data_IF_836110548421
#
_entry.id   IF_836110548421
#
_cell.length_a   1.000
_cell.length_b   1.000
_cell.length_c   1.000
_cell.angle_alpha   90.00
_cell.angle_beta   90.00
_cell.angle_gamma   90.00
#
_symmetry.space_group_name_H-M   'P 1'
#
loop_
_entity.id
_entity.type
_entity.pdbx_description
1 polymer ?
#
# COMPACT_ATOMS: atom_id res chain seq x y z
N UNK A 1 -29.64 -22.39 -3.72
CA UNK A 1 -28.20 -21.92 -2.78
C UNK A 1 -28.09 -21.15 -3.21
N UNK A 2 -28.02 -19.83 -2.45
CA UNK A 2 -27.55 -18.36 -2.87
C UNK A 2 -26.53 -18.58 -2.37
N UNK A 3 -25.65 -17.83 -2.67
CA UNK A 3 -24.37 -17.23 -2.22
C UNK A 3 -24.68 -16.08 -1.80
N UNK A 4 -23.94 -15.44 -0.77
CA UNK A 4 -24.32 -13.89 -0.33
C UNK A 4 -23.12 -13.77 -0.87
N UNK A 5 -23.34 -12.27 -1.60
CA UNK A 5 -22.35 -11.97 -2.16
C UNK A 5 -21.30 -11.01 -1.04
N UNK A 6 -20.08 -11.53 -0.90
CA UNK A 6 -19.16 -10.91 0.28
C UNK A 6 -18.59 -9.85 -0.49
N UNK A 7 -18.78 -8.56 -0.31
CA UNK A 7 -18.23 -7.58 -0.97
C UNK A 7 -16.77 -7.67 -1.02
N UNK A 8 -16.54 -6.79 -2.37
CA UNK A 8 -14.58 -7.23 -2.18
C UNK A 8 -14.23 -5.98 -1.86
N UNK A 9 -13.13 -6.52 -1.15
CA UNK A 9 -11.97 -5.82 0.11
C UNK A 9 -10.98 -5.16 -0.98
N UNK A 10 -11.04 -4.84 -1.98
CA UNK A 10 -10.55 -4.09 -2.79
C UNK A 10 -11.52 -3.15 -3.49
N UNK A 11 -11.16 -1.55 -2.65
CA UNK A 11 -12.05 -0.65 -3.36
C UNK A 11 -11.86 0.33 -2.91
N UNK A 12 -10.29 1.19 -3.53
CA UNK A 12 -9.56 1.98 -3.13
C UNK A 12 -10.75 3.20 -3.98
N UNK A 13 -11.40 3.43 -3.69
CA UNK A 13 -12.91 4.36 -4.22
C UNK A 13 -12.28 5.15 -5.55
N UNK A 14 -11.95 5.50 -6.79
CA UNK A 14 -12.22 5.79 -7.74
C UNK A 14 -13.24 6.89 -7.56
N UNK A 15 -14.00 6.16 -6.89
CA UNK A 15 -15.37 7.28 -6.88
C UNK A 15 -14.92 8.81 -6.21
N UNK A 16 -15.25 9.80 -6.87
CA UNK A 16 -15.16 11.26 -6.59
C UNK A 16 -15.74 10.81 -4.66
N UNK A 17 -15.13 11.56 -3.81
CA UNK A 17 -15.57 11.20 -2.49
C UNK A 17 -16.92 12.43 -2.71
N UNK A 18 -18.16 11.54 -2.12
CA UNK A 18 -18.98 12.41 -1.28
C UNK A 18 -18.43 14.18 -0.83
N UNK A 19 -19.20 15.33 -1.67
CA UNK A 19 -18.31 16.08 -0.90
C UNK A 19 -17.85 16.36 0.88
N UNK A 20 -17.01 16.11 0.70
CA UNK A 20 -16.43 15.88 2.50
C UNK A 20 -15.99 14.62 3.10
N UNK A 21 -16.25 13.68 2.00
CA UNK A 21 -15.63 12.28 2.65
C UNK A 21 -14.24 12.12 2.43
N UNK A 22 -13.41 11.59 2.65
CA UNK A 22 -12.03 11.63 2.86
C UNK A 22 -11.20 10.37 3.63
N UNK A 23 -10.02 10.09 2.92
CA UNK A 23 -9.43 8.64 3.38
C UNK A 23 -7.58 9.40 3.43
N UNK A 24 -7.07 9.06 4.25
CA UNK A 24 -5.87 9.09 4.01
C UNK A 24 -4.61 8.20 5.01
N UNK A 25 -3.54 7.90 4.45
CA UNK A 25 -2.50 6.89 4.94
C UNK A 25 -1.85 8.28 5.79
N UNK A 26 -1.02 7.69 6.89
CA UNK A 26 -0.06 8.04 7.74
C UNK A 26 0.74 7.46 8.08
N UNK A 27 1.89 8.10 8.10
CA UNK A 27 3.13 7.17 8.84
C UNK A 27 3.44 7.48 10.37
N UNK A 28 3.32 6.19 10.88
CA UNK A 28 3.09 6.38 12.63
C UNK A 28 4.39 5.45 13.28
N UNK A 29 5.20 5.04 12.59
CA UNK A 29 6.74 4.20 12.91
C UNK A 29 7.72 4.97 13.58
N UNK A 30 7.50 6.48 13.07
CA UNK A 30 8.39 7.48 13.36
C UNK A 30 8.13 8.30 14.79
N UNK A 31 6.42 8.14 15.28
CA UNK A 31 6.21 8.70 16.13
C UNK A 31 6.02 8.40 17.65
N UNK A 32 6.34 9.20 18.64
CA UNK A 32 5.90 8.71 19.95
C UNK A 32 4.69 8.67 20.13
N UNK A 33 4.29 7.20 20.60
CA UNK A 33 2.84 6.67 20.90
C UNK A 33 2.35 7.59 21.67
N UNK A 34 2.77 7.99 22.96
CA UNK A 34 2.35 9.16 24.04
C UNK A 34 1.85 10.38 23.44
N UNK A 35 2.73 11.06 22.56
CA UNK A 35 2.27 11.99 21.38
C UNK A 35 1.50 12.39 20.24
N UNK A 36 0.56 10.59 20.64
CA UNK A 36 -0.42 10.51 19.24
C UNK A 36 -1.45 10.20 20.23
N UNK A 37 -1.39 9.63 21.13
CA UNK A 37 -2.81 9.23 22.13
C UNK A 37 -3.00 10.56 22.95
N UNK A 38 -2.39 11.28 23.04
CA UNK A 38 -1.95 12.71 23.69
C UNK A 38 -3.68 13.57 22.69
N UNK A 39 -3.54 13.40 21.54
CA UNK A 39 -4.45 13.92 20.78
C UNK A 39 -5.87 13.59 20.58
N UNK A 40 -6.14 12.35 21.09
CA UNK A 40 -7.75 11.29 21.34
C UNK A 40 -7.39 11.23 22.87
N UNK A 41 -7.08 12.15 23.96
CA UNK A 41 -7.49 11.96 25.15
C UNK A 41 -7.24 10.61 26.01
N UNK A 42 -6.30 10.17 25.04
CA UNK A 42 -5.52 8.66 25.88
C UNK A 42 -6.63 7.45 25.53
N UNK A 43 -7.25 7.46 24.81
CA UNK A 43 -8.03 6.91 23.99
C UNK A 43 -7.45 5.40 23.91
N UNK A 44 -7.80 4.30 24.74
CA UNK A 44 -7.71 2.71 24.86
C UNK A 44 -7.46 1.69 23.20
N UNK A 45 -8.39 2.77 22.51
CA UNK A 45 -8.57 2.04 21.17
C UNK A 45 -7.80 2.66 20.14
N UNK A 46 -7.59 4.06 20.13
CA UNK A 46 -6.75 4.53 19.65
C UNK A 46 -5.16 4.06 19.52
N UNK A 47 -4.66 4.04 20.77
CA UNK A 47 -3.28 3.39 21.71
C UNK A 47 -3.20 1.94 20.90
N UNK A 48 -4.25 1.45 20.87
CA UNK A 48 -4.37 -0.44 20.46
C UNK A 48 -3.95 -0.33 18.66
N UNK A 49 -4.71 0.63 18.12
CA UNK A 49 -4.25 0.74 16.76
C UNK A 49 -3.01 1.21 16.48
N UNK A 50 -2.77 2.26 17.01
CA UNK A 50 -0.89 2.76 17.17
C UNK A 50 -0.21 2.11 17.24
N UNK A 51 0.35 1.26 18.28
CA UNK A 51 0.61 0.12 19.49
C UNK A 51 0.91 -0.79 17.80
N UNK A 52 -0.06 -1.08 17.41
CA UNK A 52 -0.54 -2.26 16.39
C UNK A 52 0.33 -2.23 15.31
N UNK A 53 -0.11 -1.03 14.55
CA UNK A 53 0.64 -0.19 13.45
C UNK A 53 2.11 -0.03 13.61
N UNK A 54 2.71 0.39 14.92
CA UNK A 54 4.09 0.33 14.84
C UNK A 54 4.70 -0.84 14.98
N UNK A 55 3.89 -1.85 15.69
CA UNK A 55 4.67 -3.30 15.59
C UNK A 55 4.57 -3.89 13.92
N UNK A 56 3.58 -3.75 13.53
CA UNK A 56 3.76 -4.43 12.44
C UNK A 56 4.48 -3.57 11.07
N UNK A 57 5.08 -2.45 11.70
CA UNK A 57 5.47 -1.60 10.12
C UNK A 57 5.24 -1.57 9.61
N UNK A 58 3.25 -0.92 10.16
CA UNK A 58 2.51 -0.48 8.59
C UNK A 58 2.06 1.01 8.84
N UNK A 59 1.61 1.83 7.90
CA UNK A 59 0.99 3.29 8.14
C UNK A 59 -0.55 2.84 8.93
N UNK A 60 -0.90 3.95 9.27
CA UNK A 60 -2.02 4.06 10.12
C UNK A 60 -3.43 4.82 8.91
N UNK A 61 -4.22 4.33 8.86
CA UNK A 61 -5.72 4.43 8.05
C UNK A 61 -6.54 5.95 8.53
N UNK A 62 -6.75 6.66 8.19
CA UNK A 62 -8.05 7.81 8.92
C UNK A 62 -8.55 8.14 7.80
N UNK A 63 -9.99 7.80 7.93
CA UNK A 63 -10.70 8.33 7.13
C UNK A 63 -12.40 8.03 8.01
N UNK A 64 -13.13 8.99 6.52
CA UNK A 64 -14.47 9.86 7.00
C UNK A 64 -15.29 8.95 6.03
N UNK A 65 -16.36 8.57 6.07
CA UNK A 65 -16.93 8.02 4.93
C UNK A 65 -18.29 8.71 4.83
N UNK A 66 -18.42 10.10 5.41
CA UNK A 66 -19.67 10.66 5.04
C UNK A 66 -19.41 11.90 5.14
N UNK A 67 -19.80 13.65 5.05
CA UNK A 67 -19.48 14.40 5.66
C UNK A 67 -19.81 14.92 7.17
N UNK A 68 -19.20 15.22 7.94
CA UNK A 68 -19.12 15.29 9.30
C UNK A 68 -19.72 14.22 10.39
N UNK A 69 -19.74 13.14 9.70
CA UNK A 69 -19.51 11.88 10.38
C UNK A 69 -17.98 11.50 11.27
N UNK A 70 -18.66 10.68 11.68
CA UNK A 70 -17.50 10.11 12.90
C UNK A 70 -15.75 10.20 12.24
N UNK A 71 -14.97 10.54 12.27
CA UNK A 71 -13.72 9.87 12.12
C UNK A 71 -13.32 8.64 12.39
N UNK A 72 -12.73 7.87 11.73
CA UNK A 72 -12.22 6.23 12.26
C UNK A 72 -10.63 6.45 11.73
N UNK A 73 -10.09 5.20 12.32
CA UNK A 73 -9.11 5.17 12.29
C UNK A 73 -9.10 3.79 12.37
N UNK A 74 -7.66 3.10 11.58
CA UNK A 74 -7.24 1.89 11.81
C UNK A 74 -5.85 1.35 11.12
N UNK A 75 -5.95 0.12 10.59
CA UNK A 75 -4.44 -0.82 10.41
C UNK A 75 -4.62 0.47 9.11
N UNK A 76 -3.92 0.41 7.89
CA UNK A 76 -3.26 0.73 6.84
C UNK A 76 -2.96 -0.55 6.04
N UNK A 77 -3.10 -0.53 5.17
CA UNK A 77 -2.29 -1.80 4.44
C UNK A 77 -0.98 -1.44 3.96
N UNK A 78 -0.53 -0.18 3.66
CA UNK A 78 1.04 -0.20 3.20
C UNK A 78 1.94 -0.30 4.11
N UNK A 79 3.16 -0.40 4.39
CA UNK A 79 4.29 0.01 4.54
C UNK A 79 4.85 0.75 5.27
N UNK A 80 5.03 1.53 6.27
CA UNK A 80 5.01 2.70 6.54
C UNK A 80 6.47 3.31 6.07
N UNK A 81 7.71 1.72 5.81
CA UNK A 81 8.72 2.30 5.26
C UNK A 81 8.81 2.26 3.42
N UNK A 82 7.54 1.84 2.89
CA UNK A 82 7.49 1.78 1.57
C UNK A 82 7.60 3.09 0.69
N UNK A 83 8.22 3.28 -0.20
CA UNK A 83 8.18 4.88 -0.45
C UNK A 83 6.70 4.85 -1.43
N UNK A 84 5.75 5.93 -2.03
CA UNK A 84 5.49 6.22 -2.68
C UNK A 84 5.75 5.87 -4.40
N UNK A 85 4.78 5.20 -4.64
CA UNK A 85 4.96 5.28 -6.49
C UNK A 85 3.73 5.52 -7.52
N UNK A 86 3.80 6.93 -7.53
CA UNK A 86 2.78 7.01 -8.73
C UNK A 86 3.28 6.58 -10.07
N UNK A 87 2.12 5.98 -10.40
CA UNK A 87 2.34 5.10 -11.92
C UNK A 87 1.03 5.89 -12.44
N UNK A 88 0.94 6.43 -13.47
CA UNK A 88 0.49 6.22 -14.26
C UNK A 88 -0.32 5.22 -15.36
N UNK A 89 -1.54 4.75 -15.26
CA UNK A 89 -1.97 3.20 -15.71
C UNK A 89 -1.32 2.70 -16.96
N UNK A 90 -0.74 3.78 -17.84
CA UNK A 90 -0.61 2.71 -19.00
C UNK A 90 1.28 2.80 -18.40
N UNK A 91 1.71 2.91 -18.22
CA UNK A 91 3.14 2.68 -17.21
C UNK A 91 3.18 1.43 -15.80
N UNK A 92 2.13 0.94 -15.42
CA UNK A 92 1.91 0.76 -14.72
C UNK A 92 2.25 -0.87 -15.57
N UNK A 93 0.99 -1.32 -16.76
CA UNK A 93 1.56 -2.42 -17.59
C UNK A 93 2.57 -2.37 -18.00
N UNK A 94 3.35 -1.78 -18.26
CA UNK A 94 4.90 -1.88 -18.69
C UNK A 94 5.72 -2.16 -17.67
N UNK A 95 5.64 -1.82 -16.47
CA UNK A 95 6.33 -2.57 -15.28
C UNK A 95 6.66 -3.77 -15.39
N UNK A 96 4.95 -4.59 -15.25
CA UNK A 96 4.67 -5.59 -15.25
C UNK A 96 5.24 -6.23 -16.49
N UNK A 97 4.73 -5.73 -17.92
CA UNK A 97 5.80 -6.79 -18.95
C UNK A 97 7.20 -6.79 -18.62
N UNK A 98 7.88 -5.57 -18.04
CA UNK A 98 9.09 -5.92 -18.07
C UNK A 98 9.72 -6.62 -17.30
N UNK A 99 9.04 -6.61 -16.03
CA UNK A 99 8.80 -7.91 -15.15
C UNK A 99 8.96 -8.97 -15.33
N UNK A 100 8.38 -9.10 -16.44
CA UNK A 100 8.29 -10.74 -16.87
C UNK A 100 6.62 -11.38 -16.36
N UNK A 101 5.48 -10.59 -15.87
CA UNK A 101 4.29 -10.48 -15.20
C UNK A 101 3.39 -10.45 -16.34
N UNK A 102 2.32 -11.28 -16.25
CA UNK A 102 1.73 -11.44 -17.10
C UNK A 102 0.63 -10.19 -16.42
N UNK A 103 0.10 -9.30 -17.85
CA UNK A 103 -0.66 -8.10 -18.38
C UNK A 103 -2.04 -8.35 -17.60
N UNK A 104 -2.33 -9.47 -18.16
CA UNK A 104 -3.68 -9.81 -17.65
C UNK A 104 -4.13 -10.17 -15.99
N UNK A 105 -2.88 -10.01 -15.21
CA UNK A 105 -3.01 -10.85 -13.69
C UNK A 105 -3.65 -9.20 -12.97
N UNK A 106 -5.01 -9.36 -13.33
CA UNK A 106 -5.90 -8.23 -12.37
C UNK A 106 -5.59 -8.95 -11.24
N UNK A 107 -5.09 -8.36 -10.41
CA UNK A 107 -4.98 -8.06 -8.70
C UNK A 107 -3.40 -8.94 -8.19
N UNK A 108 -2.60 -7.81 -7.63
CA UNK A 108 -1.85 -8.02 -6.46
C UNK A 108 -0.94 -9.23 -7.02
N UNK A 109 0.72 -8.70 -6.92
CA UNK A 109 1.65 -9.56 -6.86
C UNK A 109 2.21 -9.76 -6.00
N UNK A 110 2.82 -10.97 -5.36
CA UNK A 110 3.88 -10.79 -4.16
C UNK A 110 5.45 -10.15 -4.32
N UNK A 111 5.71 -9.82 -3.36
CA UNK A 111 6.69 -8.96 -3.02
C UNK A 111 7.68 -9.87 -3.26
N UNK A 112 7.55 -11.21 -2.75
CA UNK A 112 8.78 -12.15 -2.97
C UNK A 112 9.12 -12.28 -4.67
N UNK A 113 8.14 -12.42 -5.71
CA UNK A 113 8.07 -12.89 -7.02
C UNK A 113 8.78 -11.51 -7.54
N UNK A 114 8.10 -10.43 -7.06
CA UNK A 114 8.90 -9.01 -7.75
C UNK A 114 10.33 -9.01 -7.44
N UNK A 115 11.04 -8.96 -6.20
CA UNK A 115 12.64 -9.31 -5.76
C UNK A 115 13.07 -9.99 -6.25
N UNK A 116 12.48 -11.91 -6.98
CA UNK A 116 12.90 -12.73 -7.75
C UNK A 116 13.12 -11.93 -9.27
N UNK A 117 12.18 -11.51 -9.67
CA UNK A 117 12.60 -10.92 -11.06
C UNK A 117 13.51 -9.60 -10.88
N UNK A 118 13.48 -9.06 -10.38
CA UNK A 118 14.54 -7.77 -10.08
C UNK A 118 15.91 -8.63 -9.74
N UNK A 119 15.86 -9.48 -9.29
CA UNK A 119 17.58 -10.28 -9.18
C UNK A 119 18.09 -10.95 -10.97
N UNK A 120 16.78 -11.21 -11.21
CA UNK A 120 17.67 -11.84 -12.67
C UNK A 120 18.20 -10.74 -13.64
N UNK A 121 19.52 -11.06 -14.14
CA UNK A 121 20.24 -9.79 -15.17
C UNK A 121 19.72 -9.63 -16.31
N UNK A 122 19.24 -10.46 -16.97
CA UNK A 122 18.22 -10.41 -17.89
C UNK A 122 17.09 -9.23 -17.98
N UNK A 123 16.11 -9.10 -16.87
CA UNK A 123 15.39 -8.17 -16.05
C UNK A 123 15.57 -6.82 -15.91
N UNK A 124 16.64 -6.91 -15.38
CA UNK A 124 17.51 -5.82 -14.13
C UNK A 124 17.74 -5.20 -15.72
N UNK A 125 18.58 -5.71 -16.91
CA UNK A 125 18.82 -5.02 -17.70
C UNK A 125 17.99 -4.23 -18.61
N UNK A 126 16.73 -5.12 -18.61
CA UNK A 126 15.84 -4.36 -19.50
C UNK A 126 15.04 -2.94 -19.04
N UNK A 127 15.21 -3.06 -17.52
CA UNK A 127 14.78 -2.14 -17.04
C UNK A 127 15.42 -0.82 -16.96
N UNK A 128 16.16 -1.32 -17.08
CA UNK A 128 18.07 0.15 -16.60
C UNK A 128 18.19 0.73 -18.00
N UNK A 129 17.79 -0.28 -19.27
CA UNK A 129 17.78 0.28 -20.53
C UNK A 129 16.61 1.44 -21.03
N UNK A 130 15.97 1.30 -20.31
CA UNK A 130 14.76 1.85 -20.49
C UNK A 130 13.95 2.93 -19.69
N UNK A 131 14.75 4.25 -20.27
CA UNK A 131 14.39 5.17 -19.23
C UNK A 131 13.28 5.68 -18.77
N UNK A 132 12.15 5.21 -19.42
CA UNK A 132 10.96 5.76 -18.84
C UNK A 132 10.31 4.48 -17.47
N UNK A 133 11.33 3.19 -17.44
CA UNK A 133 11.10 2.40 -16.31
C UNK A 133 12.09 2.85 -15.12
N UNK A 134 13.15 3.25 -15.72
CA UNK A 134 14.94 3.27 -14.65
C UNK A 134 14.31 3.93 -13.96
N UNK A 135 13.44 4.73 -13.40
CA UNK A 135 12.97 5.83 -12.72
C UNK A 135 12.27 5.58 -11.83
N UNK A 136 11.68 3.90 -11.76
CA UNK A 136 10.83 3.21 -10.98
C UNK A 136 11.38 1.97 -10.34
N UNK A 137 12.81 1.94 -10.78
CA UNK A 137 13.52 0.40 -10.43
C UNK A 137 13.99 0.75 -9.09
N UNK A 138 14.39 2.09 -8.73
CA UNK A 138 14.80 1.98 -7.71
C UNK A 138 13.74 1.99 -6.34
N UNK A 139 12.34 2.69 -6.19
CA UNK A 139 11.56 2.21 -5.72
C UNK A 139 10.74 0.98 -5.81
N UNK A 140 10.96 0.38 -6.96
CA UNK A 140 10.38 -1.23 -6.68
C UNK A 140 11.43 -2.03 -5.63
N UNK A 141 12.92 -1.83 -6.28
CA UNK A 141 14.03 -2.76 -5.05
C UNK A 141 13.90 -2.16 -3.85
N UNK A 142 13.42 -0.99 -3.88
CA UNK A 142 13.55 -0.78 -2.38
C UNK A 142 12.18 -1.27 -1.28
N UNK A 143 10.73 -1.35 -1.94
CA UNK A 143 9.44 -2.10 -1.91
C UNK A 143 10.00 -3.53 -1.65
N UNK A 144 10.70 -3.82 -2.77
CA UNK A 144 11.21 -5.31 -2.66
C UNK A 144 11.70 -5.49 -1.69
N UNK A 145 12.42 -5.00 -1.13
CA UNK A 145 13.07 -4.98 0.18
C UNK A 145 12.84 -5.46 1.35
N UNK A 146 11.80 -4.74 1.15
CA UNK A 146 11.06 -4.49 2.57
C UNK A 146 10.56 -6.35 3.09
N UNK A 147 10.27 -6.42 4.51
CA UNK A 147 9.80 -7.49 5.10
C UNK A 147 8.78 -7.90 5.96
N UNK A 148 7.90 -8.29 5.90
CA UNK A 148 6.34 -7.93 7.02
C UNK A 148 7.56 -8.68 8.31
N UNK A 149 6.63 -8.25 9.08
CA UNK A 149 6.46 -8.79 10.74
C UNK A 149 5.50 -10.05 10.31
N UNK A 150 4.78 -9.69 9.65
CA UNK A 150 3.57 -11.09 9.40
C UNK A 150 3.56 -11.33 7.95
N UNK A 151 2.77 -12.30 7.35
CA UNK A 151 2.75 -12.65 6.03
C UNK A 151 3.05 -12.16 4.78
N UNK A 152 2.66 -11.80 3.98
CA UNK A 152 3.34 -11.16 2.65
C UNK A 152 2.92 -9.79 1.95
N UNK A 153 4.12 -9.07 1.83
CA UNK A 153 3.32 -7.71 1.28
C UNK A 153 3.39 -8.07 -0.68
N UNK A 154 1.87 -7.20 -1.14
CA UNK A 154 1.82 -7.70 -2.45
C UNK A 154 1.89 -5.77 -3.01
N UNK A 155 2.59 -5.91 -4.39
CA UNK A 155 2.39 -5.18 -5.20
C UNK A 155 1.08 -5.37 -5.81
N UNK A 156 -0.14 -4.20 -5.77
CA UNK A 156 -1.19 -3.95 -6.20
C UNK A 156 -1.48 -3.23 -7.18
N UNK A 157 -2.19 -3.43 -8.14
CA UNK A 157 -2.63 -2.44 -9.44
C UNK A 157 -3.70 -2.03 -9.67
N UNK A 158 -4.39 -1.51 -10.54
CA UNK A 158 -6.02 -1.00 -10.82
C UNK A 158 -5.83 -0.73 -12.13
#
# INVERSE_FOLDING_TARGET
MSCAAASPWWSRSTAIPASGSFEIEVRVCPLALASIARCFDWDPAVITVVDEAQFLGRRARIWQSEPGGDIKLGLGLNPDAAPELEVANGNAYAILASLGLDEESCGAVPMSEVRQRLMDPRIRRRLDDDPHMTRYVEALTTMAALKPVDGEYHLAWA
#
